data_IF_266225839090
#
_entry.id   IF_266225839090
#
_cell.length_a   1.000
_cell.length_b   1.000
_cell.length_c   1.000
_cell.angle_alpha   90.00
_cell.angle_beta   90.00
_cell.angle_gamma   90.00
#
_symmetry.space_group_name_H-M   'P 1'
#
loop_
_entity.id
_entity.type
_entity.pdbx_description
1 polymer ?
#
# COMPACT_ATOMS: atom_id res chain seq x y z
N UNK A 1 -69.65 -18.77 3.26
CA UNK A 1 -70.57 -17.81 1.92
C UNK A 1 -70.78 -16.30 2.53
N UNK A 2 -70.65 -15.37 1.80
CA UNK A 2 -71.33 -13.90 1.38
C UNK A 2 -70.66 -12.78 3.29
N UNK A 3 -69.39 -12.12 2.85
CA UNK A 3 -69.71 -10.67 2.64
C UNK A 3 -69.94 -9.93 4.16
N UNK A 4 -68.94 -8.96 4.36
CA UNK A 4 -68.83 -7.76 3.89
C UNK A 4 -67.22 -6.84 4.17
N UNK A 5 -67.34 -5.81 3.48
CA UNK A 5 -66.03 -5.27 3.36
C UNK A 5 -65.90 -3.76 4.23
N UNK A 6 -64.61 -3.67 4.62
CA UNK A 6 -64.36 -2.39 4.52
C UNK A 6 -63.11 -1.87 4.33
N UNK A 7 -63.42 -0.35 3.54
CA UNK A 7 -62.37 0.14 2.85
C UNK A 7 -62.01 1.24 3.48
N UNK A 8 -60.14 1.48 3.94
CA UNK A 8 -59.55 2.57 4.31
C UNK A 8 -58.77 2.31 3.02
N UNK A 9 -58.42 3.75 2.23
CA UNK A 9 -57.63 4.41 1.69
C UNK A 9 -56.72 4.97 2.11
N UNK A 10 -54.96 4.84 1.68
CA UNK A 10 -54.44 5.71 1.80
C UNK A 10 -53.03 5.39 0.93
N UNK A 11 -52.39 6.75 1.38
CA UNK A 11 -51.42 7.18 -0.40
C UNK A 11 -50.10 6.73 -0.07
N UNK A 12 -49.33 6.43 -1.24
CA UNK A 12 -47.93 6.19 -1.83
C UNK A 12 -47.20 6.93 -1.64
N UNK A 13 -45.78 6.93 -0.56
CA UNK A 13 -44.97 7.61 -0.95
C UNK A 13 -43.45 6.86 -1.10
N UNK A 14 -42.84 6.60 -2.06
CA UNK A 14 -41.68 5.93 -1.91
C UNK A 14 -40.39 6.85 -1.42
N UNK A 15 -39.81 6.53 -0.43
CA UNK A 15 -38.93 7.13 -0.09
C UNK A 15 -37.34 6.62 -0.17
N UNK A 16 -36.59 7.08 -1.50
CA UNK A 16 -35.16 6.81 -1.22
C UNK A 16 -34.45 7.82 -0.04
N UNK A 17 -33.77 6.93 0.80
CA UNK A 17 -32.88 7.44 1.69
C UNK A 17 -31.11 6.74 1.59
N UNK A 18 -30.58 8.00 1.06
CA UNK A 18 -28.68 7.46 0.90
C UNK A 18 -29.01 8.21 2.84
N UNK A 19 -28.03 6.77 3.61
CA UNK A 19 -27.91 7.13 4.64
C UNK A 19 -26.18 7.05 4.35
N UNK A 20 -25.98 8.52 4.39
CA UNK A 20 -24.72 8.76 5.02
C UNK A 20 -24.21 8.27 6.70
N UNK A 21 -22.67 8.16 6.40
CA UNK A 21 -22.32 7.54 7.86
C UNK A 21 -22.61 8.35 9.00
N UNK A 22 -23.19 8.11 9.96
CA UNK A 22 -23.68 8.99 11.52
C UNK A 22 -22.10 8.52 12.45
N UNK A 23 -21.23 9.63 12.17
CA UNK A 23 -19.87 9.81 13.28
C UNK A 23 -20.40 10.18 14.53
N UNK A 24 -21.15 9.52 15.64
CA UNK A 24 -21.24 9.89 16.71
C UNK A 24 -20.10 10.13 18.03
N UNK A 25 -19.68 11.79 18.19
CA UNK A 25 -18.74 12.15 19.08
C UNK A 25 -19.06 11.94 20.29
N UNK A 26 -18.82 11.60 21.00
CA UNK A 26 -19.15 11.59 22.58
C UNK A 26 -18.69 12.71 23.27
N UNK A 27 -19.20 14.22 23.19
CA UNK A 27 -18.61 14.63 24.25
C UNK A 27 -19.24 14.93 25.67
N UNK A 28 -18.23 14.18 26.50
CA UNK A 28 -19.01 14.51 27.87
C UNK A 28 -19.21 15.84 28.82
N UNK A 29 -20.15 15.75 29.40
CA UNK A 29 -20.61 17.06 30.24
C UNK A 29 -19.59 17.43 31.55
N UNK A 30 -19.56 18.78 31.51
CA UNK A 30 -19.63 19.09 33.25
C UNK A 30 -18.34 20.23 33.40
N UNK A 31 -19.02 21.11 32.76
CA UNK A 31 -18.59 22.89 34.14
C UNK A 31 -19.16 23.45 33.66
N UNK A 32 -20.07 24.41 34.33
CA UNK A 32 -20.91 25.29 34.48
C UNK A 32 -20.47 26.93 34.24
N UNK A 33 -21.20 27.67 33.90
CA UNK A 33 -21.16 28.82 33.73
C UNK A 33 -22.51 29.49 33.14
N UNK A 34 -23.41 30.41 34.16
CA UNK A 34 -24.44 30.76 33.67
C UNK A 34 -24.03 32.39 33.23
N UNK A 35 -24.81 32.52 32.30
CA UNK A 35 -25.28 34.59 32.15
C UNK A 35 -26.58 34.51 31.86
N UNK A 36 -27.95 35.12 32.47
CA UNK A 36 -28.66 35.49 31.58
C UNK A 36 -28.40 36.76 30.68
N UNK A 37 -30.07 36.80 29.99
CA UNK A 37 -29.96 37.94 29.07
C UNK A 37 -30.71 37.72 28.08
N UNK A 38 -31.87 37.99 27.53
CA UNK A 38 -32.79 38.05 26.76
C UNK A 38 -31.78 39.17 25.55
N UNK A 39 -32.62 38.11 24.33
CA UNK A 39 -33.26 39.33 22.89
C UNK A 39 -32.03 38.94 22.14
N UNK A 40 -32.71 38.62 20.85
CA UNK A 40 -32.65 38.24 19.13
C UNK A 40 -31.89 39.57 18.78
N UNK A 41 -30.24 38.93 18.29
CA UNK A 41 -29.32 39.46 17.35
C UNK A 41 -29.23 38.52 15.70
N UNK A 42 -29.52 38.52 14.64
CA UNK A 42 -29.05 37.71 13.61
C UNK A 42 -27.91 39.01 13.18
N UNK A 43 -26.51 38.32 13.35
CA UNK A 43 -25.43 39.08 12.98
C UNK A 43 -24.61 38.46 11.81
N UNK A 44 -24.61 38.72 10.46
CA UNK A 44 -23.38 38.48 9.54
C UNK A 44 -22.34 38.69 9.91
N UNK A 45 -21.31 37.84 9.81
CA UNK A 45 -19.80 38.02 9.33
C UNK A 45 -19.26 38.21 10.73
N UNK A 46 -17.79 37.65 10.14
CA UNK A 46 -16.34 37.24 10.80
C UNK A 46 -15.90 37.17 12.10
N UNK A 47 -14.89 36.52 12.12
CA UNK A 47 -13.52 36.63 12.46
C UNK A 47 -12.40 35.53 12.21
N UNK A 48 -11.34 36.71 12.09
CA UNK A 48 -10.28 36.64 11.46
C UNK A 48 -8.98 35.15 11.92
N UNK A 49 -8.19 35.23 10.92
CA UNK A 49 -6.90 34.34 11.02
C UNK A 49 -5.63 35.32 10.15
N UNK A 50 -4.64 35.75 11.13
CA UNK A 50 -3.89 36.66 10.51
C UNK A 50 -2.95 35.76 10.36
N UNK A 51 -2.21 35.90 9.11
CA UNK A 51 -0.98 35.36 8.32
C UNK A 51 -0.08 36.40 7.70
N UNK A 52 0.72 37.01 8.67
CA UNK A 52 1.96 37.72 8.02
C UNK A 52 2.77 36.68 6.92
N UNK A 53 2.98 36.57 5.73
CA UNK A 53 4.01 38.23 5.69
C UNK A 53 5.42 37.11 5.29
N UNK A 54 5.60 37.09 3.79
CA UNK A 54 6.64 37.19 3.47
C UNK A 54 6.87 37.01 2.12
N UNK A 55 8.07 37.70 1.19
CA UNK A 55 8.04 38.23 0.27
C UNK A 55 7.77 37.65 -1.34
N UNK A 56 7.82 38.45 -2.35
CA UNK A 56 7.40 38.54 -4.09
C UNK A 56 8.70 37.90 -4.47
N UNK A 57 8.94 36.99 -5.07
CA UNK A 57 10.13 36.51 -6.33
C UNK A 57 9.35 36.98 -7.97
N UNK A 58 10.05 37.88 -8.59
CA UNK A 58 9.58 38.20 -10.26
C UNK A 58 10.42 37.37 -11.05
N UNK A 59 9.84 36.40 -11.78
CA UNK A 59 10.83 35.58 -12.60
C UNK A 59 10.18 36.19 -13.96
N UNK A 60 11.03 36.81 -14.66
CA UNK A 60 10.78 37.14 -15.79
C UNK A 60 11.50 35.85 -17.04
N UNK A 61 10.39 35.64 -17.68
CA UNK A 61 11.01 35.08 -18.84
C UNK A 61 11.07 35.11 -20.20
N UNK A 62 11.81 35.56 -20.79
CA UNK A 62 11.72 36.38 -21.93
C UNK A 62 11.63 34.91 -23.46
N UNK A 63 10.61 35.01 -24.31
CA UNK A 63 10.32 34.19 -25.19
C UNK A 63 11.70 33.37 -26.50
N UNK A 64 11.91 32.42 -26.29
CA UNK A 64 13.87 32.10 -27.08
C UNK A 64 13.93 30.59 -27.07
N UNK A 65 13.67 29.32 -27.59
CA UNK A 65 14.24 28.30 -27.65
C UNK A 65 13.67 27.10 -26.61
N UNK A 66 12.67 26.62 -27.34
CA UNK A 66 12.40 24.98 -27.17
C UNK A 66 13.41 24.20 -27.29
N UNK A 67 13.75 23.80 -26.32
CA UNK A 67 14.33 22.07 -26.28
C UNK A 67 13.35 21.09 -25.16
N UNK A 68 13.79 19.74 -25.63
CA UNK A 68 12.72 18.95 -25.69
C UNK A 68 13.18 18.24 -24.10
N UNK A 69 11.62 17.86 -23.66
CA UNK A 69 11.70 16.65 -23.12
C UNK A 69 10.42 15.91 -22.18
N UNK A 70 10.13 14.86 -22.45
CA UNK A 70 9.05 14.38 -21.82
C UNK A 70 7.67 14.68 -22.08
N UNK A 71 7.23 13.71 -22.76
CA UNK A 71 5.74 13.73 -22.50
C UNK A 71 5.33 12.34 -22.26
N UNK A 72 4.71 12.47 -21.24
CA UNK A 72 3.82 11.17 -20.31
C UNK A 72 2.72 11.40 -20.50
N UNK A 73 1.93 10.25 -21.38
CA UNK A 73 0.67 10.41 -21.68
C UNK A 73 -0.12 9.80 -20.47
N UNK A 74 -1.48 10.60 -20.53
CA UNK A 74 -2.12 10.56 -19.19
C UNK A 74 -3.53 9.53 -20.50
N UNK A 75 -4.03 9.00 -20.00
CA UNK A 75 -4.94 8.00 -20.54
C UNK A 75 -6.38 9.41 -20.15
N UNK A 76 -7.20 9.14 -21.06
CA UNK A 76 -8.36 9.75 -21.72
C UNK A 76 -9.50 8.85 -21.87
N UNK A 77 -9.86 8.38 -20.45
CA UNK A 77 -11.49 7.29 -20.52
C UNK A 77 -12.66 8.58 -21.30
N UNK A 78 -13.26 7.74 -22.33
CA UNK A 78 -13.97 8.70 -22.82
C UNK A 78 -15.11 7.05 -22.66
N UNK A 79 -16.38 8.37 -22.55
CA UNK A 79 -18.00 7.03 -22.56
C UNK A 79 -18.56 7.92 -23.51
N UNK A 80 -18.98 7.15 -24.05
CA UNK A 80 -19.72 6.90 -25.35
C UNK A 80 -20.78 7.78 -25.41
N UNK A 81 -20.77 8.70 -26.69
CA UNK A 81 -22.09 9.01 -27.31
C UNK A 81 -22.48 8.99 -28.89
N UNK A 82 -23.38 8.06 -29.29
CA UNK A 82 -23.47 7.74 -30.97
C UNK A 82 -22.83 8.40 -31.98
N UNK A 83 -22.42 7.44 -33.03
CA UNK A 83 -22.41 7.83 -34.47
C UNK A 83 -23.09 8.55 -35.16
N UNK A 84 -22.77 9.27 -36.31
CA UNK A 84 -23.15 9.72 -37.15
C UNK A 84 -23.22 8.73 -38.24
N UNK A 85 -23.96 8.76 -39.30
CA UNK A 85 -23.49 7.63 -40.78
C UNK A 85 -23.35 9.06 -41.33
N UNK A 86 -22.71 8.43 -42.46
CA UNK A 86 -21.98 9.03 -43.97
C UNK A 86 -23.14 9.32 -45.13
N UNK A 87 -22.93 10.13 -45.97
CA UNK A 87 -23.90 10.22 -46.76
C UNK A 87 -24.65 9.94 -48.37
N UNK A 88 -25.61 9.17 -48.44
CA UNK A 88 -26.29 8.45 -49.37
C UNK A 88 -27.72 9.94 -49.67
N UNK A 89 -26.96 10.38 -51.34
CA UNK A 89 -28.41 10.97 -51.93
C UNK A 89 -29.73 9.89 -52.21
N UNK A 90 -30.94 10.72 -52.85
CA UNK A 90 -31.74 10.73 -53.49
C UNK A 90 -32.82 11.91 -52.95
N UNK A 91 -32.83 12.68 -54.09
CA UNK A 91 -34.39 13.73 -54.02
C UNK A 91 -35.04 13.48 -52.60
N UNK A 92 -35.63 15.11 -53.05
CA UNK A 92 -36.56 16.25 -52.68
C UNK A 92 -38.38 15.61 -53.73
N UNK A 93 -39.08 16.35 -52.90
CA UNK A 93 -39.47 17.20 -52.33
C UNK A 93 -40.72 17.22 -51.36
N UNK A 94 -40.81 18.07 -50.52
CA UNK A 94 -42.14 18.85 -50.25
C UNK A 94 -42.11 19.95 -48.77
N UNK A 95 -42.57 20.88 -49.39
CA UNK A 95 -42.40 22.11 -48.15
C UNK A 95 -43.22 22.55 -47.09
N UNK A 96 -43.51 23.65 -46.17
CA UNK A 96 -44.07 24.39 -45.29
C UNK A 96 -44.16 23.43 -44.16
N UNK A 97 -43.40 23.95 -42.89
CA UNK A 97 -44.00 25.33 -42.65
C UNK A 97 -43.16 25.83 -41.32
N UNK A 98 -43.18 27.74 -41.96
CA UNK A 98 -43.48 28.58 -40.98
C UNK A 98 -42.18 28.20 -39.46
N UNK A 99 -40.86 29.29 -38.96
CA UNK A 99 -40.93 29.61 -37.63
C UNK A 99 -41.18 30.82 -37.30
N UNK A 100 -42.12 31.35 -36.45
CA UNK A 100 -42.17 32.50 -36.23
C UNK A 100 -41.20 33.08 -35.21
N UNK A 101 -40.71 34.45 -35.51
CA UNK A 101 -40.24 35.17 -34.69
C UNK A 101 -40.49 35.64 -33.51
N UNK A 102 -39.79 36.04 -32.63
CA UNK A 102 -39.55 37.25 -31.67
C UNK A 102 -38.38 37.52 -31.91
N UNK A 103 -38.26 38.88 -32.31
CA UNK A 103 -37.39 39.77 -32.40
C UNK A 103 -37.75 40.94 -30.87
N UNK A 104 -36.87 41.03 -29.84
CA UNK A 104 -36.81 42.35 -29.30
C UNK A 104 -35.66 43.29 -28.80
N UNK A 105 -35.17 44.44 -29.40
CA UNK A 105 -33.97 45.34 -29.41
C UNK A 105 -34.11 45.98 -28.64
N UNK A 106 -33.18 46.30 -27.92
CA UNK A 106 -32.53 47.74 -27.69
C UNK A 106 -30.89 47.69 -27.00
N UNK A 107 -30.54 48.65 -27.61
CA UNK A 107 -28.89 48.92 -27.77
C UNK A 107 -28.09 49.13 -26.42
N UNK A 108 -26.82 49.55 -26.38
CA UNK A 108 -25.95 49.50 -27.20
C UNK A 108 -24.43 49.23 -26.37
N UNK A 109 -23.08 49.63 -27.28
CA UNK A 109 -21.66 48.27 -27.13
C UNK A 109 -20.67 48.87 -26.39
N UNK A 110 -20.36 47.66 -25.51
CA UNK A 110 -18.67 48.29 -24.86
C UNK A 110 -18.16 46.75 -25.12
N UNK A 111 -16.63 47.24 -26.51
CA UNK A 111 -15.34 46.36 -26.31
C UNK A 111 -14.69 45.23 -25.99
N UNK A 112 -14.49 44.53 -27.02
CA UNK A 112 -12.69 43.90 -26.77
C UNK A 112 -12.04 43.65 -24.83
N UNK A 113 -12.65 42.40 -24.85
CA UNK A 113 -11.92 41.91 -23.56
C UNK A 113 -10.84 41.04 -24.27
N UNK A 114 -9.68 42.31 -24.29
CA UNK A 114 -7.83 41.76 -23.95
C UNK A 114 -7.46 41.22 -22.69
N UNK A 115 -7.08 39.93 -23.17
CA UNK A 115 -6.22 39.15 -22.40
C UNK A 115 -7.73 38.39 -21.18
N UNK A 116 -7.51 36.86 -21.23
CA UNK A 116 -8.07 36.17 -19.74
C UNK A 116 -7.05 36.16 -19.06
N UNK A 117 -6.91 36.55 -17.82
CA UNK A 117 -6.05 36.08 -16.23
C UNK A 117 -6.82 34.74 -16.14
N UNK A 118 -6.29 33.47 -15.73
CA UNK A 118 -6.09 32.57 -15.11
C UNK A 118 -6.29 32.87 -13.67
N UNK A 119 -6.83 33.15 -12.73
CA UNK A 119 -7.17 33.02 -11.56
C UNK A 119 -6.85 31.18 -11.24
N UNK A 120 -5.73 30.84 -10.69
CA UNK A 120 -5.72 29.64 -10.34
C UNK A 120 -6.20 29.80 -8.41
N UNK A 121 -7.66 29.45 -8.67
CA UNK A 121 -8.00 29.05 -7.53
C UNK A 121 -7.11 27.49 -6.95
N UNK A 122 -6.11 27.76 -6.40
CA UNK A 122 -5.78 26.77 -5.08
C UNK A 122 -7.21 26.30 -4.37
N UNK A 123 -7.82 25.09 -5.10
CA UNK A 123 -8.45 24.45 -4.25
C UNK A 123 -7.98 23.26 -3.38
N UNK A 124 -7.18 24.28 -2.50
CA UNK A 124 -6.42 23.65 -1.43
C UNK A 124 -7.66 23.47 -0.01
N UNK A 125 -8.47 22.78 -0.03
CA UNK A 125 -9.79 22.55 1.06
C UNK A 125 -10.53 21.54 1.11
N UNK A 126 -10.25 20.35 0.10
CA UNK A 126 -11.27 19.13 0.48
C UNK A 126 -10.52 17.83 -0.23
N UNK A 127 -9.42 18.11 0.05
CA UNK A 127 -8.00 16.65 -0.57
C UNK A 127 -6.71 16.86 0.41
N UNK A 128 -6.77 16.80 2.03
CA UNK A 128 -6.20 16.58 2.83
C UNK A 128 -6.75 15.20 3.66
N UNK A 129 -8.01 15.16 4.07
CA UNK A 129 -8.64 14.17 4.98
C UNK A 129 -8.45 12.95 4.00
N UNK A 130 -7.34 12.54 3.87
CA UNK A 130 -7.10 11.28 3.08
C UNK A 130 -6.17 10.92 4.03
N UNK A 131 -6.88 10.21 5.32
CA UNK A 131 -5.73 9.68 6.14
C UNK A 131 -4.10 9.78 6.02
N UNK A 132 -4.00 10.94 6.49
CA UNK A 132 -2.44 10.96 7.73
C UNK A 132 -2.31 9.29 8.28
N UNK A 133 -2.61 8.06 7.71
CA UNK A 133 -2.27 7.19 8.48
C UNK A 133 -0.98 7.14 9.55
N UNK A 134 -1.34 7.48 10.79
CA UNK A 134 -0.06 7.88 11.67
C UNK A 134 0.30 6.05 11.53
N UNK A 135 1.85 6.36 11.41
CA UNK A 135 2.25 4.73 11.17
C UNK A 135 2.42 3.77 12.61
N UNK A 136 1.36 3.09 12.80
CA UNK A 136 1.36 2.49 13.83
C UNK A 136 2.77 1.93 14.10
N UNK A 137 3.53 2.07 15.23
CA UNK A 137 4.69 1.00 15.52
C UNK A 137 4.10 -0.54 15.57
N UNK A 138 4.62 -0.81 15.01
CA UNK A 138 4.72 -2.32 14.97
C UNK A 138 5.24 -2.71 16.17
N UNK A 139 4.58 -3.75 17.12
CA UNK A 139 5.00 -4.46 18.38
C UNK A 139 6.10 -5.36 17.59
N UNK A 140 6.80 -5.23 18.41
CA UNK A 140 8.27 -6.69 18.28
C UNK A 140 9.02 -7.04 19.19
N UNK A 141 9.15 -8.23 19.44
CA UNK A 141 10.39 -8.61 20.13
C UNK A 141 11.83 -8.82 19.75
N UNK A 142 12.54 -8.87 20.51
CA UNK A 142 14.15 -9.00 19.60
C UNK A 142 14.86 -9.74 20.55
N UNK A 143 15.78 -10.39 19.75
CA UNK A 143 17.14 -11.27 20.47
C UNK A 143 18.35 -10.32 19.73
N UNK A 144 18.43 -9.84 21.19
CA UNK A 144 19.73 -9.05 21.09
C UNK A 144 21.05 -10.04 20.64
N UNK A 145 22.36 -8.90 19.99
CA UNK A 145 23.43 -9.92 20.07
C UNK A 145 24.38 -9.87 21.11
N UNK A 146 25.73 -10.68 20.84
CA UNK A 146 26.04 -10.59 22.39
C UNK A 146 27.13 -9.78 22.68
N UNK A 147 27.88 -9.11 21.39
CA UNK A 147 28.25 -7.93 21.31
C UNK A 147 28.13 -6.73 20.46
N UNK A 148 29.12 -6.01 20.19
CA UNK A 148 28.69 -4.96 19.41
C UNK A 148 27.41 -5.28 18.06
N UNK A 149 26.41 -4.02 17.91
CA UNK A 149 25.52 -4.55 16.89
C UNK A 149 26.19 -3.83 15.97
N UNK A 150 26.47 -4.45 15.04
CA UNK A 150 27.02 -4.08 13.62
C UNK A 150 26.42 -4.95 12.04
N UNK A 151 24.87 -5.36 12.40
CA UNK A 151 23.81 -6.23 11.66
C UNK A 151 22.62 -6.47 12.38
N UNK A 152 21.68 -6.51 11.16
CA UNK A 152 20.33 -6.79 12.00
C UNK A 152 19.23 -7.68 11.13
N UNK A 153 18.58 -8.56 11.26
CA UNK A 153 17.75 -9.41 10.77
C UNK A 153 16.32 -9.07 11.04
N UNK A 154 15.67 -9.27 10.03
CA UNK A 154 14.31 -8.88 10.09
C UNK A 154 13.31 -10.28 9.92
N UNK A 155 12.58 -10.51 10.76
CA UNK A 155 12.55 -11.92 10.71
C UNK A 155 10.70 -12.23 10.94
N UNK A 156 9.54 -12.21 9.99
CA UNK A 156 8.68 -12.09 9.63
C UNK A 156 7.93 -13.62 9.56
N UNK A 157 6.71 -13.61 10.31
CA UNK A 157 6.13 -14.60 11.24
C UNK A 157 4.86 -15.20 9.79
N UNK A 158 4.34 -16.45 9.86
CA UNK A 158 3.40 -16.64 9.23
C UNK A 158 1.79 -16.09 9.39
N UNK A 159 1.22 -16.18 8.88
CA UNK A 159 -0.38 -15.87 8.81
C UNK A 159 -1.10 -16.48 10.45
N UNK A 160 -1.37 -15.35 11.24
CA UNK A 160 -2.38 -15.72 12.25
C UNK A 160 -1.08 -16.35 13.38
N UNK A 161 0.07 -15.85 13.39
CA UNK A 161 1.23 -15.76 14.15
C UNK A 161 1.55 -14.35 14.56
N UNK A 162 2.67 -14.59 15.65
CA UNK A 162 3.29 -13.25 16.31
C UNK A 162 4.39 -13.25 15.96
N UNK A 163 5.07 -11.89 16.56
CA UNK A 163 7.02 -11.93 16.75
C UNK A 163 7.14 -12.88 17.56
N UNK A 164 7.01 -12.65 18.55
CA UNK A 164 7.34 -13.61 20.36
C UNK A 164 6.94 -15.44 19.41
N UNK A 165 5.76 -15.25 18.73
CA UNK A 165 5.89 -16.84 18.69
C UNK A 165 6.06 -17.40 17.59
N UNK A 166 6.67 -16.53 16.93
CA UNK A 166 7.81 -17.16 15.62
C UNK A 166 9.32 -17.30 16.73
N UNK A 167 9.45 -16.18 17.13
CA UNK A 167 10.78 -16.30 17.82
C UNK A 167 10.72 -17.73 19.30
N UNK A 168 9.41 -17.73 20.33
CA UNK A 168 9.45 -19.56 20.64
C UNK A 168 9.81 -20.45 19.94
N UNK A 169 9.08 -20.42 18.60
CA UNK A 169 8.95 -21.80 17.50
C UNK A 169 10.30 -22.07 17.09
N UNK A 170 11.12 -20.88 16.15
CA UNK A 170 12.43 -21.02 16.50
C UNK A 170 13.21 -21.54 17.29
N UNK A 171 13.02 -21.04 18.53
CA UNK A 171 14.04 -21.37 19.87
C UNK A 171 13.30 -23.08 20.18
N UNK A 172 12.37 -23.73 19.53
CA UNK A 172 11.90 -24.95 19.87
C UNK A 172 11.74 -25.97 19.00
N UNK A 173 12.47 -25.40 18.04
CA UNK A 173 12.90 -26.57 16.76
C UNK A 173 14.29 -26.39 17.21
N UNK A 174 15.39 -25.26 17.44
CA UNK A 174 16.65 -25.05 17.74
C UNK A 174 17.27 -25.44 18.81
N UNK A 175 16.18 -25.77 19.93
CA UNK A 175 16.31 -26.00 21.21
C UNK A 175 17.08 -24.89 21.90
N UNK A 176 17.42 -23.80 21.57
CA UNK A 176 17.64 -22.50 21.83
C UNK A 176 17.40 -21.36 20.68
N UNK A 177 17.93 -20.21 21.41
CA UNK A 177 17.57 -18.65 20.95
C UNK A 177 18.60 -18.83 19.58
N UNK A 178 17.68 -18.16 18.47
CA UNK A 178 18.46 -18.06 17.50
C UNK A 178 19.46 -16.81 18.01
N UNK A 179 20.38 -16.61 18.01
CA UNK A 179 21.30 -15.37 18.31
C UNK A 179 22.73 -15.38 17.35
N UNK A 180 23.08 -14.71 17.76
CA UNK A 180 24.47 -14.10 16.85
C UNK A 180 25.55 -13.15 17.68
N UNK A 181 26.44 -13.23 17.43
CA UNK A 181 27.65 -12.28 17.86
C UNK A 181 27.48 -10.92 17.86
N UNK A 182 27.18 -10.29 16.69
CA UNK A 182 26.91 -8.90 16.55
C UNK A 182 25.68 -8.74 15.22
N UNK A 183 24.97 -9.74 15.07
CA UNK A 183 23.41 -9.36 14.62
C UNK A 183 22.49 -9.58 15.81
N UNK A 184 21.52 -8.11 15.29
CA UNK A 184 20.39 -8.49 16.47
C UNK A 184 19.41 -9.14 15.49
N UNK A 185 18.63 -10.12 16.19
CA UNK A 185 17.61 -10.16 15.26
C UNK A 185 15.75 -9.71 15.84
N UNK A 186 14.90 -9.24 14.97
CA UNK A 186 13.87 -8.57 15.27
C UNK A 186 12.91 -9.12 14.39
N UNK A 187 11.59 -9.65 15.54
CA UNK A 187 10.79 -10.38 14.98
C UNK A 187 9.62 -9.84 15.59
N UNK A 188 8.79 -8.63 14.31
CA UNK A 188 7.77 -7.89 14.52
C UNK A 188 7.06 -8.67 14.28
N UNK A 189 5.70 -7.87 14.75
CA UNK A 189 4.19 -8.78 14.79
C UNK A 189 3.63 -7.87 13.95
N UNK A 190 3.04 -8.31 12.94
CA UNK A 190 1.35 -8.07 12.29
C UNK A 190 0.53 -7.04 12.73
N UNK A 191 -0.02 -6.30 12.30
CA UNK A 191 -1.31 -5.63 12.85
C UNK A 191 -1.85 -6.21 12.77
N UNK A 192 -2.85 -7.00 13.99
CA UNK A 192 -4.34 -7.43 13.52
C UNK A 192 -4.77 -6.81 12.42
N UNK A 193 -5.40 -7.39 11.14
CA UNK A 193 -6.68 -6.82 9.98
C UNK A 193 -7.84 -7.89 10.29
N UNK A 194 -8.95 -7.75 9.11
CA UNK A 194 -9.62 -8.48 8.68
C UNK A 194 -8.93 -9.19 7.49
N UNK A 195 -8.93 -10.65 7.26
CA UNK A 195 -8.69 -11.48 6.15
C UNK A 195 -8.99 -12.56 5.64
N UNK A 196 -9.41 -12.09 4.16
CA UNK A 196 -10.39 -12.28 3.31
C UNK A 196 -10.64 -14.31 3.41
N UNK A 197 -9.41 -14.74 3.50
CA UNK A 197 -9.79 -16.03 3.37
C UNK A 197 -10.28 -16.68 4.87
N UNK A 198 -9.78 -16.06 5.55
CA UNK A 198 -10.67 -16.27 7.37
C UNK A 198 -12.59 -15.24 7.02
N UNK A 199 -12.84 -15.15 5.53
CA UNK A 199 -14.54 -14.92 5.96
C UNK A 199 -14.34 -14.00 6.83
N UNK A 200 -13.04 -12.48 6.62
CA UNK A 200 -12.94 -11.15 7.34
C UNK A 200 -13.02 -11.57 8.64
N UNK A 201 -12.25 -12.49 9.55
CA UNK A 201 -12.10 -12.39 10.69
C UNK A 201 -10.96 -11.75 11.25
N UNK A 202 -10.88 -11.37 12.22
CA UNK A 202 -9.67 -10.49 12.59
C UNK A 202 -8.53 -11.70 12.63
N UNK A 203 -7.31 -11.42 12.20
CA UNK A 203 -5.88 -12.10 12.24
C UNK A 203 -4.46 -11.50 12.10
N UNK A 204 -3.27 -11.72 12.86
CA UNK A 204 -2.38 -11.29 12.31
C UNK A 204 -1.58 -11.59 11.06
N UNK A 205 -1.98 -11.10 10.44
CA UNK A 205 -1.97 -10.79 8.59
C UNK A 205 -1.23 -10.07 8.30
N UNK A 206 0.14 -9.93 7.36
CA UNK A 206 0.91 -9.00 6.70
C UNK A 206 0.25 -8.23 5.91
N UNK A 207 -0.61 -8.48 4.84
CA UNK A 207 -1.22 -8.64 3.86
C UNK A 207 -2.72 -9.09 3.82
N UNK A 208 -3.65 -9.05 2.65
CA UNK A 208 -4.78 -9.82 2.94
C UNK A 208 -4.48 -10.56 1.18
N UNK A 209 -4.94 -11.67 1.35
CA UNK A 209 -5.52 -12.69 -0.15
C UNK A 209 -6.44 -12.69 -0.36
N UNK A 210 -7.03 -12.84 -1.28
CA UNK A 210 -8.77 -13.44 -2.12
C UNK A 210 -8.69 -14.85 -2.07
N UNK A 211 -7.71 -15.41 -2.37
CA UNK A 211 -7.28 -16.48 -1.99
C UNK A 211 -6.27 -17.32 -1.85
N UNK A 212 -6.15 -18.49 -1.18
CA UNK A 212 -4.51 -18.94 -0.88
C UNK A 212 -4.42 -20.13 -2.01
N UNK A 213 -4.12 -18.99 -3.45
CA UNK A 213 -3.20 -20.14 -4.64
C UNK A 213 -2.72 -19.10 -5.13
N UNK A 214 -1.71 -19.82 -6.00
CA UNK A 214 -0.84 -18.65 -6.90
C UNK A 214 -1.33 -18.04 -8.09
N UNK A 215 -2.72 -18.98 -8.84
CA UNK A 215 -3.28 -18.23 -9.59
C UNK A 215 -4.39 -17.50 -9.61
N UNK A 216 -4.15 -16.66 -8.47
CA UNK A 216 -5.00 -15.22 -8.01
C UNK A 216 -3.98 -13.30 -8.33
N UNK A 217 -4.28 -12.82 -8.53
CA UNK A 217 -3.81 -11.69 -8.47
C UNK A 217 -3.53 -11.29 -6.68
N UNK A 218 -2.32 -10.55 -6.48
CA UNK A 218 -2.07 -10.28 -5.08
C UNK A 218 -2.58 -8.92 -4.76
N UNK A 219 -2.85 -8.53 -3.61
CA UNK A 219 -3.65 -7.71 -2.92
C UNK A 219 -2.95 -6.54 -2.65
N UNK A 220 -2.24 -5.75 -3.97
CA UNK A 220 -1.39 -4.85 -3.29
C UNK A 220 -1.40 -4.01 -2.94
N UNK A 221 -2.62 -3.46 -2.84
CA UNK A 221 -2.77 -1.51 -1.93
C UNK A 221 -2.29 -2.53 -0.47
N UNK A 222 -2.73 -3.51 0.14
CA UNK A 222 -2.32 -4.35 1.49
C UNK A 222 -0.91 -4.71 1.83
N UNK A 223 -0.44 -5.03 0.50
CA UNK A 223 1.02 -5.30 0.71
C UNK A 223 2.14 -3.83 0.89
N UNK A 224 1.67 -2.74 -0.36
CA UNK A 224 2.13 -1.58 0.22
C UNK A 224 2.05 -1.23 0.93
N UNK A 225 1.10 -0.69 1.36
CA UNK A 225 0.95 -0.23 3.04
C UNK A 225 2.14 -0.89 3.79
N UNK A 226 1.66 -2.35 3.89
CA UNK A 226 2.49 -3.34 5.12
C UNK A 226 4.17 -2.96 4.60
N UNK A 227 4.58 -2.94 3.01
CA UNK A 227 6.00 -2.59 2.80
C UNK A 227 6.23 -1.18 3.71
N UNK A 228 5.63 0.32 3.14
CA UNK A 228 6.05 1.09 4.11
C UNK A 228 5.84 0.97 5.52
N UNK A 229 4.61 0.09 6.33
CA UNK A 229 5.43 0.16 7.85
C UNK A 229 6.27 -0.50 8.16
N UNK A 230 6.79 -1.78 7.49
CA UNK A 230 8.01 -2.22 7.54
C UNK A 230 8.95 -1.38 7.01
N UNK A 231 9.01 -0.72 6.15
CA UNK A 231 10.41 0.06 6.28
C UNK A 231 10.71 1.40 7.34
N UNK A 232 9.89 1.62 8.12
CA UNK A 232 9.66 2.05 9.07
C UNK A 232 10.84 1.41 10.21
N UNK A 233 10.69 0.52 10.05
CA UNK A 233 11.15 -0.70 10.92
C UNK A 233 13.18 -1.02 10.27
N UNK A 234 12.98 -0.69 9.12
CA UNK A 234 14.63 -0.46 9.06
C UNK A 234 15.05 0.31 9.30
N UNK A 235 14.50 1.61 8.59
CA UNK A 235 14.94 3.09 9.39
C UNK A 235 15.29 3.31 10.59
N UNK A 236 14.99 2.33 11.61
CA UNK A 236 14.85 2.83 12.89
C UNK A 236 16.25 1.97 13.08
N UNK A 237 16.49 0.79 12.48
CA UNK A 237 17.91 -0.13 12.50
C UNK A 237 18.43 1.08 11.78
N UNK A 238 18.53 1.76 10.78
CA UNK A 238 19.49 2.45 10.26
C UNK A 238 19.88 3.59 11.24
N UNK A 239 18.72 4.65 11.72
CA UNK A 239 18.83 5.03 12.85
C UNK A 239 20.23 5.00 14.03
N UNK A 240 19.84 3.34 14.53
CA UNK A 240 20.98 2.69 15.52
C UNK A 240 22.64 2.35 14.82
N UNK A 241 22.20 2.84 13.43
CA UNK A 241 24.05 2.96 13.28
C UNK A 241 23.93 1.74 12.48
N UNK A 242 22.94 0.49 11.82
CA UNK A 242 23.18 -0.36 11.04
C UNK A 242 22.73 0.20 9.44
N UNK A 243 23.55 0.17 8.43
CA UNK A 243 23.15 0.15 7.03
C UNK A 243 22.54 -0.43 6.57
N UNK A 244 21.61 -0.34 5.30
CA UNK A 244 20.81 -1.62 5.09
C UNK A 244 21.73 -2.90 4.03
N UNK A 245 22.64 -2.44 3.67
CA UNK A 245 23.31 -3.42 2.93
C UNK A 245 23.95 -4.44 4.34
N UNK A 246 23.94 -4.24 5.62
CA UNK A 246 23.92 -4.65 6.77
C UNK A 246 22.75 -5.53 7.30
N UNK A 247 22.01 -5.34 6.27
CA UNK A 247 20.13 -6.36 7.11
C UNK A 247 19.83 -6.88 6.06
N UNK A 248 19.40 -8.23 6.68
CA UNK A 248 18.57 -8.99 6.02
C UNK A 248 17.05 -9.26 6.46
N UNK A 249 16.29 -9.50 5.41
CA UNK A 249 14.97 -9.29 5.81
C UNK A 249 14.09 -10.68 5.01
N UNK A 250 13.68 -11.77 6.15
CA UNK A 250 12.70 -12.84 5.25
C UNK A 250 12.00 -13.16 6.25
N UNK A 251 11.47 -14.39 5.83
CA UNK A 251 9.90 -14.98 6.57
C UNK A 251 9.62 -16.43 6.39
N UNK A 252 8.47 -16.85 7.54
CA UNK A 252 8.05 -17.88 7.12
C UNK A 252 6.22 -18.01 6.54
N UNK A 253 6.41 -18.70 5.42
CA UNK A 253 5.03 -18.25 5.09
C UNK A 253 4.80 -17.48 4.59
N UNK A 254 3.59 -16.32 4.95
CA UNK A 254 3.20 -14.97 4.53
C UNK A 254 4.29 -14.10 4.55
N UNK A 255 5.44 -14.68 5.77
CA UNK A 255 6.27 -13.43 5.90
C UNK A 255 7.18 -13.50 5.00
N UNK A 256 7.48 -14.74 4.42
CA UNK A 256 8.73 -14.58 3.43
C UNK A 256 8.23 -14.26 2.05
N UNK A 257 7.01 -13.99 1.43
CA UNK A 257 5.91 -13.75 0.61
C UNK A 257 6.65 -12.14 0.46
N UNK A 258 6.07 -11.51 2.26
CA UNK A 258 6.08 -10.25 2.41
C UNK A 258 7.54 -9.93 2.25
N UNK A 259 8.71 -10.52 2.76
CA UNK A 259 10.02 -10.36 2.60
C UNK A 259 10.53 -9.74 0.99
N UNK A 260 9.93 -10.69 0.41
CA UNK A 260 9.89 -10.51 -1.36
C UNK A 260 9.97 -9.41 -1.84
N UNK A 261 8.95 -8.97 -1.65
CA UNK A 261 8.40 -7.55 -1.78
C UNK A 261 8.69 -6.32 -1.47
N UNK A 262 8.88 -6.64 0.15
CA UNK A 262 9.88 -5.48 0.84
C UNK A 262 11.19 -5.31 -0.08
N UNK A 263 11.89 -6.73 0.21
CA UNK A 263 13.59 -6.34 -0.73
C UNK A 263 13.47 -6.01 -1.73
N UNK A 264 13.13 -6.47 -2.71
CA UNK A 264 12.82 -6.57 -4.18
C UNK A 264 12.27 -5.30 -4.90
N UNK A 265 11.29 -4.39 -4.08
CA UNK A 265 10.39 -3.62 -4.77
C UNK A 265 11.13 -1.93 -4.08
N UNK A 266 11.09 -2.26 -2.55
CA UNK A 266 11.38 -0.97 -1.89
C UNK A 266 12.91 -0.89 -1.54
N UNK A 267 13.45 -2.43 -0.64
CA UNK A 267 15.25 -1.88 -0.14
C UNK A 267 15.56 -2.84 -1.22
N UNK A 268 16.32 -3.23 -2.72
CA UNK A 268 17.20 -3.70 -3.03
C UNK A 268 18.82 -3.95 -2.34
N UNK A 269 18.72 -2.42 -1.64
CA UNK A 269 20.20 -3.09 -1.28
C UNK A 269 20.47 -3.36 0.05
N UNK A 270 19.07 -4.20 0.44
CA UNK A 270 19.65 -5.47 1.73
C UNK A 270 20.36 -6.71 1.05
N UNK A 271 21.23 -6.69 2.18
CA UNK A 271 22.80 -7.96 2.59
C UNK A 271 21.73 -9.10 1.68
N UNK A 272 20.21 -9.26 1.74
CA UNK A 272 19.64 -10.65 1.42
C UNK A 272 18.75 -10.64 1.71
N UNK A 273 18.15 -11.64 0.87
CA UNK A 273 16.61 -12.26 1.54
C UNK A 273 16.13 -13.72 1.80
N UNK A 274 15.47 -14.39 2.98
CA UNK A 274 15.14 -15.83 2.38
C UNK A 274 13.62 -15.58 2.91
N UNK A 275 13.00 -16.60 2.42
CA UNK A 275 11.87 -17.24 2.08
C UNK A 275 11.61 -18.51 2.47
N UNK A 276 10.67 -19.20 3.44
CA UNK A 276 10.76 -20.33 4.12
C UNK A 276 9.39 -20.60 4.11
N UNK A 277 8.97 -21.69 3.23
CA UNK A 277 7.44 -21.95 2.84
C UNK A 277 6.49 -21.34 2.18
N UNK A 278 7.26 -20.44 1.33
CA UNK A 278 6.58 -18.97 0.99
C UNK A 278 6.77 -19.32 -0.57
N UNK A 279 5.83 -18.33 -1.05
CA UNK A 279 5.23 -18.55 -2.77
C UNK A 279 5.13 -16.80 -2.89
N UNK A 280 5.30 -16.39 -4.33
CA UNK A 280 4.79 -15.23 -4.55
C UNK A 280 3.48 -15.74 -5.79
N UNK A 281 2.51 -14.77 -6.09
CA UNK A 281 1.74 -14.93 -7.23
C UNK A 281 1.98 -14.74 -8.71
N UNK A 282 1.42 -15.79 -9.90
CA UNK A 282 2.10 -15.70 -10.76
C UNK A 282 2.16 -14.91 -11.46
N UNK A 283 1.73 -14.08 -11.04
CA UNK A 283 1.27 -12.10 -11.86
C UNK A 283 2.26 -11.12 -10.84
N UNK A 284 2.84 -11.55 -9.91
CA UNK A 284 3.22 -10.96 -9.21
C UNK A 284 4.40 -9.70 -9.99
N UNK A 285 3.60 -8.67 -9.06
CA UNK A 285 4.71 -7.21 -9.39
C UNK A 285 6.43 -7.44 -9.25
N UNK A 286 6.39 -8.28 -8.56
CA UNK A 286 8.02 -8.28 -7.52
C UNK A 286 8.82 -9.12 -8.83
N UNK A 287 8.88 -9.83 -9.49
CA UNK A 287 8.77 -10.45 -11.19
C UNK A 287 9.48 -9.27 -12.04
N UNK A 288 9.09 -8.47 -12.34
CA UNK A 288 8.91 -7.14 -12.85
C UNK A 288 9.89 -6.25 -12.48
N UNK A 289 9.96 -5.68 -10.73
CA UNK A 289 10.29 -5.02 -10.10
C UNK A 289 12.05 -5.76 -9.99
N UNK A 290 12.36 -6.92 -10.56
CA UNK A 290 13.70 -7.58 -10.35
C UNK A 290 14.23 -7.72 -11.48
N UNK A 291 13.35 -7.92 -12.69
CA UNK A 291 13.87 -7.59 -14.28
C UNK A 291 14.12 -6.59 -14.82
N UNK A 292 13.36 -5.36 -14.01
CA UNK A 292 13.37 -3.96 -14.02
C UNK A 292 15.15 -3.42 -13.65
N UNK A 293 15.75 -4.00 -13.25
CA UNK A 293 16.89 -3.94 -12.05
C UNK A 293 17.96 -4.91 -12.38
N UNK A 294 17.53 -5.96 -13.90
CA UNK A 294 18.49 -6.41 -14.06
C UNK A 294 20.21 -6.14 -14.69
N UNK A 295 21.20 -6.67 -13.49
CA UNK A 295 22.66 -6.11 -13.88
C UNK A 295 22.90 -5.06 -12.98
N UNK A 296 21.73 -4.88 -11.86
CA UNK A 296 22.08 -3.59 -10.66
C UNK A 296 22.31 -4.64 -9.97
N UNK A 297 22.92 -4.07 -8.13
CA UNK A 297 23.24 -5.42 -7.05
C UNK A 297 21.51 -5.57 -6.89
N UNK A 298 20.91 -6.60 -6.96
CA UNK A 298 19.98 -6.90 -6.27
C UNK A 298 20.22 -8.17 -5.22
N UNK A 299 19.68 -8.65 -3.72
CA UNK A 299 19.93 -9.02 -2.89
C UNK A 299 19.37 -10.45 -2.91
N UNK A 300 20.64 -11.71 -2.57
CA UNK A 300 20.33 -13.11 -2.93
C UNK A 300 19.63 -13.71 -2.16
N UNK A 301 18.76 -14.14 -2.64
CA UNK A 301 17.50 -15.07 -1.85
C UNK A 301 18.12 -16.63 -1.67
N UNK A 302 17.86 -16.75 -0.28
CA UNK A 302 17.65 -18.52 0.51
C UNK A 302 16.25 -18.54 0.40
N UNK A 303 16.22 -19.48 -0.22
CA UNK A 303 14.54 -20.08 -0.13
C UNK A 303 14.66 -21.61 0.33
N UNK A 304 13.47 -22.48 1.53
CA UNK A 304 13.19 -23.27 1.52
C UNK A 304 12.50 -24.12 1.61
N UNK A 305 12.03 -25.32 1.35
CA UNK A 305 10.43 -25.37 1.11
C UNK A 305 9.98 -27.16 1.17
N UNK A 306 9.20 -27.47 2.19
CA UNK A 306 9.23 -28.87 2.35
C UNK A 306 8.69 -29.45 1.05
N UNK A 307 8.71 -30.55 0.78
CA UNK A 307 8.16 -31.44 -0.46
C UNK A 307 6.83 -31.84 -0.21
N UNK A 308 6.15 -32.15 0.71
CA UNK A 308 4.93 -32.59 1.48
C UNK A 308 4.27 -31.64 2.11
N UNK A 309 4.37 -30.16 1.87
CA UNK A 309 3.62 -28.94 1.74
C UNK A 309 2.01 -29.07 1.64
N UNK A 310 1.59 -29.31 2.43
CA UNK A 310 -0.31 -29.22 1.51
C UNK A 310 -0.70 -27.92 1.78
N UNK A 311 -0.28 -26.98 2.16
CA UNK A 311 -1.06 -25.78 2.48
C UNK A 311 -0.46 -24.31 1.28
N UNK A 312 1.18 -24.64 1.44
CA UNK A 312 1.99 -23.67 0.25
C UNK A 312 2.53 -24.97 -0.43
N UNK A 313 1.65 -24.94 -1.44
CA UNK A 313 2.19 -26.80 -2.53
C UNK A 313 3.86 -25.75 -3.00
N UNK A 314 4.63 -27.25 -2.39
CA UNK A 314 6.17 -27.13 -3.14
C UNK A 314 6.27 -26.43 -4.44
N UNK A 315 5.50 -26.50 -5.06
CA UNK A 315 5.60 -26.21 -6.62
C UNK A 315 5.52 -24.51 -6.97
N UNK A 316 4.38 -24.39 -6.35
CA UNK A 316 4.19 -22.51 -5.77
C UNK A 316 5.43 -22.48 -5.08
N UNK A 317 6.51 -23.01 -4.63
CA UNK A 317 7.79 -22.10 -3.84
C UNK A 317 8.80 -22.19 -5.17
N UNK A 318 9.08 -23.13 -5.74
CA UNK A 318 10.05 -23.35 -6.75
C UNK A 318 9.64 -22.84 -7.97
N UNK A 319 8.12 -22.46 -8.56
CA UNK A 319 8.52 -21.93 -9.49
C UNK A 319 8.60 -20.29 -8.95
N UNK A 320 8.37 -19.88 -8.12
CA UNK A 320 9.10 -18.58 -7.60
C UNK A 320 10.27 -18.18 -7.40
N UNK A 321 10.77 -19.18 -7.20
CA UNK A 321 12.59 -19.49 -7.26
C UNK A 321 13.14 -19.62 -8.55
N UNK A 322 12.70 -20.08 -9.47
CA UNK A 322 12.67 -20.10 -11.10
C UNK A 322 12.07 -18.59 -11.49
N UNK A 323 11.05 -17.86 -11.37
CA UNK A 323 11.05 -16.84 -11.64
C UNK A 323 11.53 -15.64 -11.78
N UNK A 324 12.26 -15.93 -10.23
CA UNK A 324 13.06 -14.98 -9.34
C UNK A 324 14.23 -14.60 -10.51
N UNK A 325 15.20 -15.95 -10.46
CA UNK A 325 16.11 -16.43 -11.19
C UNK A 325 15.94 -15.74 -12.70
N UNK A 326 15.01 -16.57 -13.36
CA UNK A 326 14.70 -15.46 -14.61
C UNK A 326 14.78 -14.22 -14.78
N UNK A 327 14.46 -13.81 -14.09
CA UNK A 327 14.01 -11.71 -13.45
C UNK A 327 15.22 -11.37 -13.52
N UNK A 328 16.76 -12.54 -13.37
CA UNK A 328 17.71 -11.40 -13.16
C UNK A 328 18.47 -11.82 -11.46
N UNK A 329 17.47 -12.41 -10.66
CA UNK A 329 17.82 -12.38 -8.58
C UNK A 329 19.02 -13.60 -8.92
N UNK A 330 20.06 -13.41 -7.70
CA UNK A 330 20.97 -14.75 -7.66
C UNK A 330 19.72 -15.93 -6.57
N UNK A 331 19.36 -16.69 -6.89
CA UNK A 331 18.35 -17.53 -6.22
C UNK A 331 18.93 -19.43 -5.62
N UNK A 332 18.56 -19.39 -4.21
CA UNK A 332 18.81 -20.87 -3.77
C UNK A 332 17.75 -21.55 -3.29
N UNK A 333 17.11 -22.70 -3.60
CA UNK A 333 16.26 -22.60 -3.58
C UNK A 333 16.36 -24.45 -2.91
N UNK A 334 16.07 -24.83 -1.95
CA UNK A 334 16.20 -25.88 -1.31
C UNK A 334 14.89 -26.78 -0.36
N UNK A 335 14.69 -28.03 -1.08
CA UNK A 335 13.47 -28.86 -0.89
C UNK A 335 14.07 -29.86 -0.19
N UNK A 336 13.34 -29.69 1.07
CA UNK A 336 13.07 -30.62 2.04
C UNK A 336 12.53 -31.84 1.90
N UNK A 337 13.05 -33.03 1.93
CA UNK A 337 12.10 -34.24 1.92
C UNK A 337 10.57 -34.11 2.61
N UNK A 338 9.41 -35.06 2.87
CA UNK A 338 8.93 -35.02 3.45
C UNK A 338 8.28 -33.96 4.79
N UNK A 339 9.04 -33.07 4.44
CA UNK A 339 8.43 -31.81 5.30
C UNK A 339 7.54 -31.27 4.97
N UNK A 340 6.64 -31.01 5.99
CA UNK A 340 5.28 -30.62 5.86
C UNK A 340 5.19 -28.39 5.97
N UNK A 341 4.00 -27.67 6.09
CA UNK A 341 4.03 -26.74 6.15
C UNK A 341 4.55 -26.18 8.09
N UNK A 342 5.98 -26.77 7.74
CA UNK A 342 6.53 -26.35 9.32
C UNK A 342 8.08 -25.55 9.00
N UNK A 343 8.62 -25.48 10.16
CA UNK A 343 10.75 -24.89 10.49
C UNK A 343 10.94 -26.47 10.82
N UNK A 344 12.36 -26.41 10.52
CA UNK A 344 13.27 -27.73 10.65
C UNK A 344 14.22 -27.46 11.23
N UNK A 345 14.56 -28.13 11.60
CA UNK A 345 16.12 -27.73 12.02
C UNK A 345 17.41 -27.77 11.52
N UNK A 346 17.52 -28.59 10.40
CA UNK A 346 18.43 -28.90 9.07
C UNK A 346 18.03 -26.94 8.29
N UNK A 347 16.88 -26.95 8.12
CA UNK A 347 16.66 -25.52 7.58
C UNK A 347 17.02 -24.65 8.29
N UNK A 348 16.62 -24.38 9.77
CA UNK A 348 17.50 -23.10 10.36
C UNK A 348 18.79 -22.74 10.42
N UNK A 349 19.64 -24.46 10.51
CA UNK A 349 20.65 -24.31 10.70
C UNK A 349 21.36 -23.57 9.43
N UNK A 350 20.86 -24.04 8.43
CA UNK A 350 21.46 -24.13 7.13
C UNK A 350 20.82 -22.16 6.86
N UNK A 351 19.82 -21.95 7.33
CA UNK A 351 19.53 -20.25 7.00
C UNK A 351 20.37 -19.88 8.29
N UNK A 352 21.12 -20.35 9.10
CA UNK A 352 22.00 -19.36 9.87
C UNK A 352 23.30 -19.53 10.15
N UNK A 353 23.73 -20.60 8.95
CA UNK A 353 25.10 -20.55 8.20
C UNK A 353 25.18 -19.81 6.96
N UNK A 354 24.14 -19.34 6.51
CA UNK A 354 23.42 -18.94 5.03
C UNK A 354 23.76 -17.35 5.65
N UNK A 355 23.14 -16.54 6.65
CA UNK A 355 23.12 -15.58 7.27
C UNK A 355 24.60 -15.19 7.66
N UNK A 356 25.07 -15.80 8.39
CA UNK A 356 27.12 -15.70 8.99
C UNK A 356 27.18 -15.39 8.03
N UNK A 357 27.36 -16.11 5.98
CA UNK A 357 27.68 -15.73 5.40
C UNK A 357 27.65 -14.41 4.66
N UNK A 358 26.36 -13.42 4.52
CA UNK A 358 26.31 -12.17 4.31
C UNK A 358 26.57 -11.22 5.16
N UNK A 359 26.43 -11.71 6.24
CA UNK A 359 26.68 -10.89 7.30
C UNK A 359 28.00 -10.84 8.12
N UNK A 360 28.87 -11.04 7.87
CA UNK A 360 30.53 -11.39 8.47
C UNK A 360 30.58 -10.19 9.77
N UNK A 361 31.12 -11.10 10.56
CA UNK A 361 32.04 -9.59 11.46
C UNK A 361 32.63 -9.28 10.57
N UNK A 362 32.56 -7.60 11.23
CA UNK A 362 33.06 -6.56 10.29
C UNK A 362 34.87 -6.95 11.60
N UNK A 363 35.76 -7.34 10.89
CA UNK A 363 37.10 -7.31 11.21
C UNK A 363 37.22 -5.87 11.45
N UNK A 364 37.70 -4.99 12.73
CA UNK A 364 38.01 -3.90 13.51
C UNK A 364 38.92 -4.13 12.25
N UNK A 365 39.24 -2.59 11.04
CA UNK A 365 40.68 -2.41 10.52
C UNK A 365 41.53 -1.96 11.58
N UNK A 366 42.60 -3.48 11.43
CA UNK A 366 43.69 -3.00 12.23
C UNK A 366 44.06 -1.05 11.44
N UNK A 367 44.19 -0.41 12.36
CA UNK A 367 44.57 1.04 12.05
C UNK A 367 46.26 0.72 11.63
N UNK A 368 46.52 0.38 10.41
CA UNK A 368 47.89 1.13 10.47
C UNK A 368 48.33 2.91 10.25
#
# INVERSE_FOLDING_TARGET
MRSEKFHILERRSHFCLLRGILLLLLISPVSTVRFMGLSHFHLHGAFAVLCQGEPWETFNVSPGELERERCVGWWVQGRYRGQPPQPRSLHTPLTVLRFNSWLCRDTPPIDYVKSITFRRTAVSGLYSDVAMAVAQKLQRCAVSQTGKHSASVIFLHGSGDTGQGLRAWVRDVLKQDLAFAHIRIIYPTAPPRPYTPMRGALSHVWFDRYKISADCSEHLESIDSMCTQLGTVMQEEVRAGVPKNRMIVGGFSMGGAMALHLACRYHPEVAGVFALSSFLNKDSVVYQAVQDRKGQPLPELFQCHGTADELVFHQWGEETGVQLRHAGMDTSFRSIPGLNHQLSRMELEELRSWILKKLPLESSAQGQ
#
